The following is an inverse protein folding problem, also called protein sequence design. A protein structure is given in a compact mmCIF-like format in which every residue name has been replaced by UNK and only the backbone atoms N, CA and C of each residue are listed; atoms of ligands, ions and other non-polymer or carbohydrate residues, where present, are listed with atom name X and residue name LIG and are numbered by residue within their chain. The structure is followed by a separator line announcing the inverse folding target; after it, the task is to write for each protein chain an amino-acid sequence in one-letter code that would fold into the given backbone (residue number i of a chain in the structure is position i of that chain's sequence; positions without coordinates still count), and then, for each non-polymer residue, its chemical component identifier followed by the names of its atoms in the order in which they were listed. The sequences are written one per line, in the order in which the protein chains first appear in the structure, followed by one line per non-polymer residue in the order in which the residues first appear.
data_IF_595885624241
#
_entry.id   IF_595885624241
#
_cell.length_a   1.000
_cell.length_b   1.000
_cell.length_c   1.000
_cell.angle_alpha   90.00
_cell.angle_beta   90.00
_cell.angle_gamma   90.00
#
_symmetry.space_group_name_H-M   'P 1'
#
loop_
_entity.id
_entity.type
_entity.pdbx_description
1 polymer ?
#
# COMPACT_ATOMS: atom_id res chain seq x y z
N UNK A 1 -23.95 14.72 41.85
CA UNK A 1 -23.13 15.55 41.03
C UNK A 1 -21.72 15.19 41.31
N UNK A 2 -21.26 14.41 40.41
CA UNK A 2 -19.59 14.66 39.92
C UNK A 2 -18.99 14.96 39.00
N UNK A 3 -17.88 15.93 39.08
CA UNK A 3 -17.61 16.02 37.88
C UNK A 3 -16.48 15.10 37.00
N UNK A 4 -16.66 15.48 35.26
CA UNK A 4 -16.47 14.40 34.97
C UNK A 4 -14.80 14.46 34.31
N UNK A 5 -13.93 14.23 34.70
CA UNK A 5 -12.44 14.35 33.80
C UNK A 5 -12.69 14.40 32.58
N UNK A 6 -12.49 15.75 32.06
CA UNK A 6 -11.34 15.86 30.54
C UNK A 6 -10.65 14.92 30.50
N UNK A 7 -10.62 14.10 29.47
CA UNK A 7 -9.45 13.28 28.97
C UNK A 7 -8.25 14.09 28.11
N UNK A 8 -7.10 14.39 28.28
CA UNK A 8 -6.68 15.35 27.61
C UNK A 8 -5.81 14.30 26.44
N UNK A 9 -6.49 14.54 25.05
CA UNK A 9 -6.11 14.21 23.84
C UNK A 9 -4.48 14.81 23.96
N UNK A 10 -4.00 14.05 24.21
CA UNK A 10 -2.23 14.20 23.55
C UNK A 10 -2.41 13.85 22.04
N UNK A 11 -1.88 14.95 20.92
CA UNK A 11 -2.06 14.61 19.55
C UNK A 11 -0.56 13.23 19.67
N UNK A 12 -0.88 12.18 19.17
CA UNK A 12 -0.02 10.98 19.39
C UNK A 12 1.68 11.22 18.33
N UNK A 13 1.81 11.88 18.84
CA UNK A 13 2.95 12.07 18.41
C UNK A 13 3.94 10.82 18.32
N UNK A 14 4.09 10.42 17.10
CA UNK A 14 5.06 9.20 16.93
C UNK A 14 6.56 9.76 16.74
N UNK A 15 7.05 9.59 18.00
CA UNK A 15 8.90 9.91 18.09
C UNK A 15 8.85 9.24 16.36
N UNK A 16 9.74 10.21 15.80
CA UNK A 16 10.75 9.64 14.62
C UNK A 16 11.79 9.03 15.08
N UNK A 17 11.65 7.77 14.83
CA UNK A 17 12.83 6.94 14.82
C UNK A 17 14.13 7.58 14.43
N UNK A 18 15.26 8.13 14.52
CA UNK A 18 15.99 8.44 13.41
C UNK A 18 16.11 7.30 12.82
N UNK A 19 16.19 7.59 10.93
CA UNK A 19 16.12 6.18 10.21
C UNK A 19 17.81 5.98 10.60
N UNK A 20 17.92 4.88 9.77
CA UNK A 20 19.34 4.03 9.92
C UNK A 20 20.06 4.06 8.33
N UNK A 21 20.17 5.19 8.46
CA UNK A 21 21.04 5.51 6.82
C UNK A 21 22.41 4.77 7.43
N UNK A 22 23.02 4.03 6.21
CA UNK A 22 24.00 3.29 6.54
C UNK A 22 25.21 4.83 6.37
N UNK A 23 26.52 4.37 7.27
CA UNK A 23 27.12 6.12 6.98
C UNK A 23 27.97 6.04 5.76
N UNK A 24 28.36 5.50 5.27
CA UNK A 24 28.62 5.19 4.16
C UNK A 24 27.99 6.29 2.46
N UNK A 25 26.70 6.30 2.95
CA UNK A 25 25.87 7.51 2.04
C UNK A 25 25.78 8.95 2.69
N UNK A 26 26.18 9.24 1.76
CA UNK A 26 25.87 10.73 1.45
C UNK A 26 24.80 11.37 1.48
N UNK A 27 23.54 11.29 1.97
CA UNK A 27 22.05 11.73 1.83
C UNK A 27 22.26 13.19 1.09
N UNK A 28 23.19 14.07 1.42
CA UNK A 28 23.22 15.52 1.08
C UNK A 28 23.45 15.35 -0.42
N UNK A 29 24.02 14.24 -1.14
CA UNK A 29 24.40 14.09 -2.33
C UNK A 29 23.46 13.38 -2.58
N UNK A 30 23.01 12.59 -2.30
CA UNK A 30 21.95 11.83 -3.22
C UNK A 30 20.51 12.65 -3.30
N UNK A 31 19.97 13.66 -1.92
CA UNK A 31 18.83 14.66 -2.31
C UNK A 31 19.25 15.47 -3.69
N UNK A 32 20.87 16.04 -3.29
CA UNK A 32 20.59 16.93 -4.59
C UNK A 32 20.94 16.25 -5.86
N UNK A 33 21.86 15.19 -5.92
CA UNK A 33 21.58 14.70 -7.21
C UNK A 33 20.25 14.17 -8.15
N UNK A 34 19.00 13.31 -6.94
CA UNK A 34 17.42 13.15 -7.70
C UNK A 34 16.86 14.50 -7.19
N UNK A 35 17.47 15.22 -6.86
CA UNK A 35 16.88 16.78 -7.18
C UNK A 35 17.13 17.75 -8.66
N UNK A 36 18.48 16.83 -9.29
CA UNK A 36 18.71 17.49 -10.67
C UNK A 36 18.03 16.99 -11.92
N UNK A 37 18.05 15.45 -11.87
CA UNK A 37 17.62 14.49 -12.93
C UNK A 37 16.16 13.55 -12.55
N UNK A 38 16.33 13.39 -11.16
CA UNK A 38 15.43 12.49 -10.83
C UNK A 38 15.96 11.21 -10.31
N UNK A 39 17.52 11.16 -9.96
CA UNK A 39 18.58 9.55 -10.18
C UNK A 39 19.61 10.06 -9.06
N UNK A 40 20.07 9.17 -8.55
CA UNK A 40 21.02 9.21 -7.86
C UNK A 40 21.85 7.37 -7.45
N UNK A 41 23.03 7.55 -8.58
CA UNK A 41 23.42 6.28 -9.53
C UNK A 41 24.53 5.90 -9.41
N UNK A 42 25.27 4.87 -9.66
CA UNK A 42 26.36 4.86 -10.18
C UNK A 42 26.15 5.08 -11.82
N UNK A 43 27.90 5.79 -12.42
CA UNK A 43 27.21 6.62 -13.70
C UNK A 43 26.76 5.35 -14.99
N UNK A 44 26.81 4.05 -14.69
CA UNK A 44 26.44 2.73 -15.43
C UNK A 44 25.40 3.05 -16.05
N UNK A 45 24.48 3.60 -15.32
CA UNK A 45 22.96 3.26 -15.06
C UNK A 45 22.07 3.95 -15.21
N UNK A 46 22.53 5.45 -14.92
CA UNK A 46 22.12 6.87 -14.70
C UNK A 46 21.51 7.02 -15.67
N UNK A 47 22.26 6.90 -17.10
CA UNK A 47 21.42 7.32 -18.47
C UNK A 47 19.67 6.80 -18.81
N UNK A 48 19.61 5.31 -18.02
CA UNK A 48 19.11 4.86 -18.60
C UNK A 48 18.21 4.43 -17.58
N UNK A 49 18.31 4.84 -16.02
CA UNK A 49 17.24 5.50 -14.93
C UNK A 49 16.64 6.30 -15.08
N UNK A 50 17.76 7.65 -16.11
CA UNK A 50 16.57 8.83 -16.11
C UNK A 50 15.68 9.09 -16.91
N UNK A 51 15.86 7.88 -18.26
CA UNK A 51 14.83 7.48 -19.14
C UNK A 51 13.46 7.18 -18.56
N UNK A 52 13.58 6.05 -17.10
CA UNK A 52 12.32 5.78 -16.15
C UNK A 52 11.88 6.76 -15.77
N UNK A 53 12.92 7.50 -15.22
CA UNK A 53 12.24 8.89 -14.39
C UNK A 53 10.98 9.16 -15.30
N UNK A 54 11.67 9.73 -16.84
CA UNK A 54 10.84 10.39 -17.49
C UNK A 54 9.40 9.73 -17.90
N UNK A 55 9.49 8.31 -18.16
CA UNK A 55 8.44 7.67 -18.47
C UNK A 55 7.62 7.92 -17.61
N UNK A 56 7.84 7.62 -16.36
CA UNK A 56 6.81 7.85 -14.76
C UNK A 56 6.30 9.03 -15.11
N UNK A 57 7.17 9.82 -15.29
CA UNK A 57 6.65 11.53 -15.28
C UNK A 57 5.63 11.57 -16.67
N UNK A 58 5.48 10.88 -17.34
CA UNK A 58 4.49 10.99 -18.49
C UNK A 58 3.04 10.44 -17.86
N UNK A 59 3.01 9.36 -17.14
CA UNK A 59 2.51 8.79 -16.32
C UNK A 59 2.05 9.38 -15.35
N UNK A 60 2.49 10.61 -15.02
CA UNK A 60 1.90 11.55 -13.99
C UNK A 60 2.49 11.07 -12.56
N UNK A 61 3.70 9.89 -12.25
CA UNK A 61 4.43 9.87 -11.65
C UNK A 61 5.61 10.60 -11.01
N UNK A 62 6.17 11.43 -10.29
CA UNK A 62 7.33 12.00 -9.88
C UNK A 62 7.89 10.98 -9.33
N UNK A 63 8.78 10.67 -10.04
CA UNK A 63 9.41 9.26 -9.72
C UNK A 63 10.64 9.76 -9.29
N UNK A 64 11.40 9.25 -8.15
CA UNK A 64 12.86 9.32 -7.59
C UNK A 64 13.44 8.05 -7.72
N UNK A 65 15.08 7.95 -7.88
CA UNK A 65 15.82 6.76 -7.75
C UNK A 65 17.17 6.85 -7.11
N UNK A 66 17.09 5.81 -6.45
CA UNK A 66 18.28 5.95 -5.33
C UNK A 66 18.92 4.46 -5.37
N UNK A 67 20.21 4.44 -5.92
CA UNK A 67 20.59 3.07 -6.61
C UNK A 67 21.66 3.16 -5.42
N UNK A 68 22.35 2.16 -4.41
CA UNK A 68 22.69 1.81 -3.47
C UNK A 68 23.87 0.51 -3.98
N UNK A 69 25.19 0.88 -4.55
CA UNK A 69 25.89 -0.03 -4.61
C UNK A 69 25.78 -1.41 -3.58
N UNK A 70 26.15 -1.26 -2.48
CA UNK A 70 26.45 -2.26 -1.61
C UNK A 70 25.07 -2.51 -0.79
N UNK A 71 24.65 -3.91 -0.98
CA UNK A 71 23.38 -4.58 0.03
C UNK A 71 23.52 -3.69 1.34
N UNK A 72 22.72 -3.57 1.93
CA UNK A 72 22.62 -3.17 3.48
C UNK A 72 22.79 -4.76 3.75
N UNK A 73 23.12 -4.62 5.39
CA UNK A 73 22.45 -5.99 6.58
C UNK A 73 20.99 -6.43 5.92
N UNK A 74 20.09 -5.47 6.10
CA UNK A 74 18.52 -5.86 6.59
C UNK A 74 18.07 -4.47 5.34
N UNK A 75 16.28 -4.52 4.79
CA UNK A 75 16.04 -3.66 4.02
C UNK A 75 15.72 -2.46 4.64
N UNK A 76 15.47 -1.77 5.96
CA UNK A 76 15.57 -0.70 6.23
C UNK A 76 16.09 0.19 6.49
N UNK A 77 17.08 -0.17 6.05
CA UNK A 77 18.05 1.07 5.44
C UNK A 77 17.30 1.95 4.14
N UNK A 78 17.21 0.95 3.37
CA UNK A 78 16.33 1.80 1.75
C UNK A 78 15.45 2.22 1.65
N UNK A 79 14.44 2.00 2.99
CA UNK A 79 13.06 2.32 3.41
C UNK A 79 13.47 3.96 4.49
N UNK A 80 14.65 3.61 4.85
CA UNK A 80 14.82 5.45 5.44
C UNK A 80 15.65 5.96 4.19
N UNK A 81 16.29 5.51 3.55
CA UNK A 81 17.03 6.95 2.72
C UNK A 81 15.94 7.30 2.15
N UNK A 82 14.60 6.36 1.05
CA UNK A 82 13.22 6.70 0.26
C UNK A 82 12.30 7.45 1.26
N UNK A 83 12.37 7.17 2.28
CA UNK A 83 12.28 7.96 3.45
C UNK A 83 12.00 9.62 3.37
N UNK A 84 13.64 9.84 3.37
CA UNK A 84 14.45 10.79 3.89
C UNK A 84 14.55 11.72 2.48
N UNK A 85 14.54 11.03 1.47
CA UNK A 85 14.10 11.75 0.05
C UNK A 85 12.98 12.28 -0.27
N UNK A 86 11.73 11.12 0.16
CA UNK A 86 10.73 11.66 0.24
C UNK A 86 10.01 13.15 0.66
N UNK A 87 10.70 13.29 2.19
CA UNK A 87 10.72 14.44 3.20
C UNK A 87 11.17 15.51 1.96
N UNK A 88 12.63 15.35 1.22
CA UNK A 88 13.35 16.53 0.90
C UNK A 88 12.34 17.03 -0.18
N UNK A 89 11.57 15.84 -1.25
CA UNK A 89 10.21 16.17 -2.25
C UNK A 89 9.10 15.87 -1.87
N UNK A 90 8.63 16.67 -1.33
CA UNK A 90 7.43 16.21 -0.90
C UNK A 90 6.16 15.89 -2.48
N UNK A 91 5.35 14.80 -2.09
CA UNK A 91 4.85 14.57 -3.19
C UNK A 91 5.22 13.95 -4.55
N UNK A 92 6.88 13.15 -3.98
CA UNK A 92 7.46 12.66 -5.05
C UNK A 92 7.01 11.23 -4.50
N UNK A 93 7.30 10.08 -5.50
CA UNK A 93 7.41 8.46 -5.31
C UNK A 93 8.85 8.34 -5.31
N UNK A 94 9.61 7.91 -4.36
CA UNK A 94 10.60 7.44 -4.40
C UNK A 94 10.89 5.87 -4.51
N UNK A 95 12.03 5.32 -5.32
CA UNK A 95 12.34 3.97 -5.13
C UNK A 95 14.10 4.11 -4.62
N UNK A 96 14.55 3.44 -3.72
CA UNK A 96 15.59 2.79 -3.12
C UNK A 96 15.93 1.78 -3.44
N UNK A 97 17.04 1.38 -4.37
CA UNK A 97 17.79 0.09 -4.49
C UNK A 97 18.68 -0.50 -4.42
N UNK A 98 19.16 -1.53 -3.84
CA UNK A 98 20.42 -2.05 -4.03
C UNK A 98 20.11 -3.85 -4.53
N UNK A 99 21.35 -4.49 -4.83
CA UNK A 99 21.86 -5.18 -5.49
C UNK A 99 20.42 -6.70 -5.11
N UNK A 100 20.36 -6.64 -3.97
CA UNK A 100 19.50 -7.68 -3.31
C UNK A 100 17.82 -6.93 -2.65
N UNK A 101 17.96 -5.67 -2.51
CA UNK A 101 16.70 -5.16 -1.75
C UNK A 101 15.87 -4.04 -2.01
N UNK A 102 14.89 -3.84 -1.96
CA UNK A 102 14.52 -2.24 -2.33
C UNK A 102 13.34 -1.44 -0.97
N UNK A 103 13.74 -0.48 -1.01
CA UNK A 103 12.94 0.45 -0.71
C UNK A 103 12.11 1.43 -0.74
N UNK A 104 10.72 1.83 -0.58
CA UNK A 104 9.68 2.90 -1.09
C UNK A 104 9.34 3.79 -0.13
N UNK A 105 8.83 4.84 -1.00
CA UNK A 105 8.32 5.79 -0.36
C UNK A 105 7.14 6.41 -1.58
N UNK A 106 5.59 6.75 -1.03
CA UNK A 106 4.84 7.69 -1.87
C UNK A 106 3.80 8.17 -0.96
N UNK A 107 3.48 9.17 -1.20
CA UNK A 107 2.28 9.58 -0.51
C UNK A 107 1.18 9.71 -1.17
N UNK A 108 1.35 8.95 -2.27
CA UNK A 108 -0.20 8.61 -3.10
C UNK A 108 -0.20 7.30 -3.45
N UNK A 109 0.38 6.69 -3.59
CA UNK A 109 0.13 5.27 -3.52
C UNK A 109 0.33 4.56 -2.64
N UNK A 110 -0.97 3.87 -2.14
CA UNK A 110 -1.34 2.76 -1.04
C UNK A 110 -0.59 1.66 -0.74
N UNK A 111 0.05 1.24 0.70
CA UNK A 111 1.14 0.80 1.13
C UNK A 111 1.00 -0.53 0.51
N UNK A 112 0.29 -1.36 -0.08
CA UNK A 112 -0.26 -2.48 -0.41
C UNK A 112 0.50 -2.90 -2.04
N UNK A 113 0.32 -1.43 -2.88
CA UNK A 113 0.75 -1.37 -3.99
C UNK A 113 2.37 -1.42 -3.98
N UNK A 114 2.76 -0.43 -2.97
CA UNK A 114 4.34 0.12 -3.35
C UNK A 114 4.84 -1.65 -2.49
N UNK A 115 4.55 -2.02 -1.75
CA UNK A 115 5.23 -3.60 -1.40
C UNK A 115 5.07 -4.43 -2.75
N UNK A 116 3.84 -4.75 -3.33
CA UNK A 116 3.71 -5.38 -4.40
C UNK A 116 4.98 -5.32 -5.21
N UNK A 117 5.29 -3.58 -5.87
CA UNK A 117 5.95 -3.23 -6.39
C UNK A 117 7.30 -3.17 -6.11
N UNK A 118 7.69 -3.23 -5.03
CA UNK A 118 8.94 -3.18 -3.87
C UNK A 118 9.27 -5.08 -4.33
N UNK A 119 8.48 -5.58 -4.21
CA UNK A 119 9.19 -7.42 -4.46
C UNK A 119 9.58 -7.31 -5.70
N UNK A 120 8.61 -6.55 -7.39
CA UNK A 120 8.87 -6.73 -8.18
C UNK A 120 10.25 -6.14 -8.56
N UNK A 121 10.27 -5.75 -7.34
CA UNK A 121 12.03 -4.42 -7.55
C UNK A 121 13.53 -5.18 -7.49
N UNK A 122 13.20 -6.32 -6.81
CA UNK A 122 14.60 -7.21 -6.23
C UNK A 122 14.64 -8.16 -7.24
N UNK A 123 15.20 -7.37 -8.72
CA UNK A 123 15.75 -8.24 -9.42
C UNK A 123 17.74 -8.40 -9.57
N UNK A 124 18.40 -7.40 -9.17
CA UNK A 124 19.56 -7.16 -9.27
C UNK A 124 20.09 -6.36 -10.19
N UNK A 125 18.96 -5.88 -11.03
CA UNK A 125 19.64 -4.87 -12.17
C UNK A 125 18.88 -3.12 -11.68
N UNK A 126 19.22 -2.39 -11.48
CA UNK A 126 18.77 -1.10 -11.02
C UNK A 126 17.51 -0.66 -12.16
N UNK A 127 17.87 -0.78 -13.83
CA UNK A 127 16.87 -0.19 -14.37
C UNK A 127 15.81 -1.36 -14.84
N UNK A 128 16.10 -2.54 -14.64
CA UNK A 128 14.56 -3.58 -14.71
C UNK A 128 13.83 -2.96 -14.03
N UNK A 129 14.61 -3.61 -12.49
CA UNK A 129 13.51 -2.87 -11.21
C UNK A 129 12.79 -1.91 -11.11
N UNK A 130 13.60 -0.89 -11.52
CA UNK A 130 12.86 0.42 -12.17
C UNK A 130 11.30 0.26 -12.22
N UNK A 131 11.73 -0.04 -13.54
CA UNK A 131 10.62 -0.36 -14.59
C UNK A 131 9.46 -1.34 -13.87
N UNK A 132 9.95 -2.24 -13.94
CA UNK A 132 8.72 -3.22 -13.05
C UNK A 132 8.02 -2.72 -12.03
N UNK A 133 8.70 -1.49 -11.36
CA UNK A 133 8.14 -1.32 -9.82
C UNK A 133 6.83 -0.01 -10.95
N UNK A 134 7.66 0.46 -11.96
CA UNK A 134 6.65 1.31 -12.34
C UNK A 134 5.38 1.01 -12.96
N UNK A 135 5.48 -0.06 -13.40
CA UNK A 135 5.08 -1.19 -14.10
C UNK A 135 3.30 -1.86 -13.28
N UNK A 136 3.92 -1.91 -11.95
CA UNK A 136 3.24 -2.03 -11.23
C UNK A 136 2.24 -1.26 -10.37
N UNK A 137 2.89 -0.10 -10.06
CA UNK A 137 2.12 1.11 -9.88
C UNK A 137 1.11 1.69 -11.29
N UNK A 138 1.26 1.55 -12.56
CA UNK A 138 0.62 1.95 -13.28
C UNK A 138 -0.39 0.81 -13.85
N UNK A 139 -0.49 -0.67 -12.89
CA UNK A 139 -1.33 -1.48 -13.42
C UNK A 139 -2.33 -1.15 -12.86
N UNK A 140 -3.49 -1.22 -12.95
CA UNK A 140 -4.98 -1.09 -12.62
C UNK A 140 -5.55 -2.24 -11.84
N UNK A 141 -5.27 -2.17 -10.22
CA UNK A 141 -5.87 -3.53 -9.21
C UNK A 141 -7.16 -3.98 -9.46
N UNK A 142 -7.49 -5.25 -8.91
CA UNK A 142 -8.38 -5.53 -9.51
C UNK A 142 -9.44 -4.95 -8.13
N UNK A 143 -10.93 -4.66 -8.05
CA UNK A 143 -11.58 -3.60 -7.07
C UNK A 143 -12.08 -4.83 -6.03
N UNK A 144 -11.61 -5.11 -4.88
CA UNK A 144 -11.78 -6.30 -4.37
C UNK A 144 -12.91 -5.69 -3.63
N UNK A 145 -12.28 -4.03 -3.21
CA UNK A 145 -13.46 -3.81 -2.49
C UNK A 145 -14.80 -3.82 -3.18
N UNK A 146 -15.16 -3.73 -4.10
CA UNK A 146 -16.38 -4.09 -5.28
C UNK A 146 -16.88 -5.30 -4.89
N UNK A 147 -16.01 -6.14 -5.17
CA UNK A 147 -16.47 -7.71 -5.50
C UNK A 147 -16.33 -8.06 -3.93
N UNK A 148 -16.23 -7.72 -2.72
CA UNK A 148 -16.33 -8.00 -1.19
C UNK A 148 -17.58 -7.23 -0.87
N UNK A 149 -17.91 -5.98 -1.17
CA UNK A 149 -19.36 -5.73 -1.05
C UNK A 149 -20.55 -6.11 -1.56
N UNK A 150 -20.74 -6.82 -2.73
CA UNK A 150 -21.14 -7.77 -3.57
C UNK A 150 -21.46 -8.99 -2.95
N UNK A 151 -20.52 -9.93 -2.78
CA UNK A 151 -20.85 -10.99 -1.91
C UNK A 151 -21.19 -10.65 -0.84
N UNK A 152 -21.10 -10.04 0.18
CA UNK A 152 -21.53 -9.51 1.27
C UNK A 152 -23.19 -9.15 1.46
N UNK A 153 -23.40 -8.49 0.55
CA UNK A 153 -24.98 -8.25 -0.28
C UNK A 153 -25.76 -9.50 -0.43
N UNK A 154 -24.86 -10.51 -1.23
CA UNK A 154 -25.36 -11.91 -1.69
C UNK A 154 -25.97 -12.60 -0.47
N UNK A 155 -24.56 -12.53 0.27
CA UNK A 155 -25.01 -13.75 1.59
C UNK A 155 -26.26 -12.88 2.69
N UNK A 156 -26.05 -11.64 2.41
CA UNK A 156 -27.09 -10.88 3.47
C UNK A 156 -28.41 -11.19 2.53
N UNK A 157 -28.67 -11.35 1.31
CA UNK A 157 -30.12 -11.45 0.95
C UNK A 157 -30.30 -13.04 0.83
N UNK A 158 -29.03 -13.84 0.98
CA UNK A 158 -29.64 -15.33 0.85
C UNK A 158 -30.16 -15.67 2.49
N UNK A 159 -29.63 -15.02 3.79
CA UNK A 159 -29.85 -15.22 4.84
C UNK A 159 -31.38 -14.93 5.45
N UNK A 160 -31.97 -13.29 4.66
CA UNK A 160 -32.75 -13.33 4.98
C UNK A 160 -33.73 -13.72 4.41
N UNK A 161 -34.13 -14.13 2.84
CA UNK A 161 -34.29 -15.25 2.32
C UNK A 161 -34.89 -16.19 3.00
N UNK A 162 -33.70 -17.42 3.05
CA UNK A 162 -33.69 -18.72 4.39
C UNK A 162 -34.74 -18.27 5.32
N UNK A 163 -34.25 -17.14 6.32
CA UNK A 163 -35.05 -16.54 7.57
C UNK A 163 -36.25 -16.70 6.78
N UNK A 164 -36.77 -16.03 6.13
CA UNK A 164 -38.41 -15.64 5.51
C UNK A 164 -38.98 -17.14 4.85
N UNK A 165 -38.52 -17.37 4.29
CA UNK A 165 -38.83 -18.92 4.32
C UNK A 165 -39.02 -19.92 5.57
N UNK A 166 -38.19 -19.83 6.15
CA UNK A 166 -38.37 -20.86 8.02
C UNK A 166 -39.55 -19.99 8.53
N UNK A 167 -40.14 -18.75 8.92
CA UNK A 167 -41.08 -17.86 9.55
C UNK A 167 -42.49 -18.99 8.93
N UNK A 168 -42.17 -18.59 7.30
CA UNK A 168 -43.31 -19.12 6.58
C UNK A 168 -43.96 -20.23 6.71
N UNK A 169 -42.76 -21.24 6.82
CA UNK A 169 -43.01 -22.98 7.00
C UNK A 169 -43.85 -22.75 8.43
N UNK A 170 -43.19 -22.61 9.55
CA UNK A 170 -43.33 -22.09 10.73
C UNK A 170 -44.81 -21.94 11.17
N UNK A 171 -45.16 -20.96 10.31
CA UNK A 171 -46.60 -20.51 10.31
C UNK A 171 -47.83 -21.27 9.51
N UNK A 172 -46.96 -21.84 8.60
CA UNK A 172 -48.21 -22.56 8.08
C UNK A 172 -48.75 -24.34 8.42
N UNK A 173 -47.80 -24.63 8.88
CA UNK A 173 -47.47 -25.92 10.48
C UNK A 173 -48.56 -25.61 11.65
N UNK A 174 -48.50 -24.43 11.99
CA UNK A 174 -48.84 -24.27 13.29
C UNK A 174 -50.88 -23.83 12.98
N UNK A 175 -51.46 -23.47 11.75
CA UNK A 175 -52.19 -23.12 11.40
C UNK A 175 -52.89 -24.66 10.90
N UNK A 176 -52.25 -25.57 10.50
CA UNK A 176 -52.44 -26.92 9.83
C UNK A 176 -52.75 -27.90 11.56
N UNK A 177 -52.15 -27.62 12.34
CA UNK A 177 -52.00 -28.39 14.08
C UNK A 177 -53.51 -27.85 15.11
N UNK A 178 -53.65 -26.19 14.63
CA UNK A 178 -54.23 -25.94 14.92
C UNK A 178 -56.22 -26.35 13.99
N UNK A 179 -56.20 -26.45 12.98
CA UNK A 179 -57.12 -26.68 12.27
C UNK A 179 -57.08 -28.08 12.71
N UNK A 180 -56.72 -28.97 12.55
CA UNK A 180 -57.40 -30.65 13.17
C UNK A 180 -57.55 -30.85 14.40
N UNK A 181 -56.72 -29.53 15.70
CA UNK A 181 -57.24 -29.18 16.76
C UNK A 181 -58.60 -29.22 17.08
N UNK A 182 -59.32 -28.55 15.84
CA UNK A 182 -61.12 -28.05 16.12
C UNK A 182 -62.13 -28.94 15.48
N UNK A 183 -61.11 -30.06 14.80
CA UNK A 183 -62.28 -31.13 14.02
C UNK A 183 -62.54 -32.17 14.75
N UNK A 184 -61.22 -32.19 15.63
CA UNK A 184 -61.76 -33.49 16.90
C UNK A 184 -62.33 -32.97 17.83
N UNK A 185 -62.96 -31.71 18.48
CA UNK A 185 -64.17 -31.53 18.83
C UNK A 185 -65.65 -31.17 18.75
#
# INVERSE_FOLDING_TARGET
MLPVTQGFLMPHVIPHLPGFIPPDVDMNKVIADVGDDGVSAPGADEAALRQVVSEARADGIDLKIVVIDTNPHLDTPLRDIATEVGHAYPGSTVLALSPSYAGTYSPTFDRVTLEAGQDLAKTGDPVQSSKNFVSQLTTPDFPWTALTIVLVIGVAAVTAATRWLQIRGKRAAAAEAAATDADLR
#
